data_IF_068413041744
#
_entry.id   IF_068413041744
#
_cell.length_a   1.000
_cell.length_b   1.000
_cell.length_c   1.000
_cell.angle_alpha   90.00
_cell.angle_beta   90.00
_cell.angle_gamma   90.00
#
_symmetry.space_group_name_H-M   'P 1'
#
loop_
_entity.id
_entity.type
_entity.pdbx_description
1 polymer ?
#
# COMPACT_ATOMS: atom_id res chain seq x y z
N UNK A 1 -64.94 -1.94 14.14
CA UNK A 1 -64.47 -0.48 13.61
C UNK A 1 -63.18 -0.13 13.83
N UNK A 2 -62.62 -0.31 12.77
CA UNK A 2 -62.45 1.03 11.93
C UNK A 2 -61.60 2.33 12.50
N UNK A 3 -60.83 3.26 12.35
CA UNK A 3 -59.58 2.79 10.93
C UNK A 3 -58.29 3.45 10.94
N UNK A 4 -57.93 3.00 9.91
CA UNK A 4 -56.00 3.28 9.96
C UNK A 4 -55.69 5.09 10.34
N UNK A 5 -54.54 4.97 10.28
CA UNK A 5 -53.74 6.24 9.43
C UNK A 5 -52.36 6.15 9.31
N UNK A 6 -51.91 6.37 8.30
CA UNK A 6 -50.39 6.12 7.61
C UNK A 6 -49.56 7.33 8.28
N UNK A 7 -48.23 7.31 8.81
CA UNK A 7 -47.30 8.35 7.94
C UNK A 7 -45.94 7.60 7.97
N UNK A 8 -46.02 7.91 6.70
CA UNK A 8 -44.04 7.98 5.95
C UNK A 8 -43.78 8.28 6.80
N UNK A 9 -42.64 7.84 7.06
CA UNK A 9 -40.80 8.97 6.99
C UNK A 9 -39.95 8.05 6.59
N UNK A 10 -39.32 8.39 5.54
CA UNK A 10 -38.27 8.20 4.56
C UNK A 10 -37.31 9.14 5.35
N UNK A 11 -36.23 8.39 6.02
CA UNK A 11 -34.95 9.05 6.11
C UNK A 11 -33.57 8.27 6.02
N UNK A 12 -32.22 8.28 5.05
CA UNK A 12 -31.27 8.56 5.50
C UNK A 12 -30.33 7.20 5.75
N UNK A 13 -30.39 6.67 4.62
CA UNK A 13 -29.19 5.72 4.23
C UNK A 13 -27.98 6.73 4.68
N UNK A 14 -27.12 5.64 5.80
CA UNK A 14 -26.06 6.69 6.17
C UNK A 14 -25.11 5.24 6.11
N UNK A 15 -24.44 5.50 4.52
CA UNK A 15 -23.57 4.47 3.92
C UNK A 15 -22.36 4.90 4.49
N UNK A 16 -21.89 4.24 5.20
CA UNK A 16 -20.66 3.92 6.25
C UNK A 16 -19.24 3.79 4.60
N UNK A 17 -18.75 5.40 4.57
CA UNK A 17 -17.21 5.29 3.25
C UNK A 17 -16.39 4.94 4.43
N UNK A 18 -15.64 4.12 4.06
CA UNK A 18 -13.98 4.00 4.71
C UNK A 18 -13.31 4.92 4.04
N UNK A 19 -12.90 6.22 5.42
CA UNK A 19 -11.97 7.06 5.38
C UNK A 19 -10.78 6.33 4.84
N UNK A 20 -10.16 7.04 3.59
CA UNK A 20 -9.31 6.88 2.84
C UNK A 20 -7.78 7.41 3.87
N UNK A 21 -6.89 6.83 4.21
CA UNK A 21 -5.45 7.46 4.58
C UNK A 21 -4.88 8.88 3.83
N UNK A 22 -4.86 9.70 4.25
CA UNK A 22 -4.30 11.23 3.15
C UNK A 22 -3.32 10.42 3.15
N UNK A 23 -2.35 9.87 1.68
CA UNK A 23 -0.89 10.30 1.57
C UNK A 23 -0.33 11.44 1.26
N UNK A 24 0.18 11.89 2.20
CA UNK A 24 1.11 13.38 1.72
C UNK A 24 1.98 12.82 0.66
N UNK A 25 1.74 13.35 -0.39
CA UNK A 25 2.70 13.56 -1.68
C UNK A 25 3.88 14.86 -1.27
N UNK A 26 5.40 13.80 -1.95
CA UNK A 26 5.84 14.91 -1.46
C UNK A 26 6.27 15.98 -2.85
N UNK A 27 6.10 17.23 -2.61
CA UNK A 27 6.40 18.35 -3.54
C UNK A 27 7.33 18.43 -4.30
N UNK A 28 7.32 18.04 -5.24
CA UNK A 28 9.10 18.42 -6.18
C UNK A 28 9.59 19.66 -5.73
N UNK A 29 10.48 19.72 -5.37
CA UNK A 29 11.76 20.42 -4.78
C UNK A 29 12.17 20.80 -6.37
N UNK A 30 11.59 22.46 -7.36
CA UNK A 30 12.10 23.23 -7.97
C UNK A 30 13.43 23.90 -7.55
N UNK A 31 14.45 23.17 -7.31
CA UNK A 31 15.58 23.75 -7.92
C UNK A 31 16.92 23.64 -8.98
N UNK A 32 16.34 23.96 -10.16
CA UNK A 32 16.93 23.88 -11.45
C UNK A 32 17.74 24.64 -11.81
N UNK A 33 18.64 25.50 -11.18
CA UNK A 33 18.94 26.61 -11.93
C UNK A 33 20.16 25.89 -13.23
N UNK A 34 19.59 25.56 -14.46
CA UNK A 34 20.65 25.45 -15.74
C UNK A 34 20.99 26.99 -16.21
N UNK A 35 22.12 27.52 -15.93
CA UNK A 35 22.51 28.26 -16.73
C UNK A 35 22.68 28.36 -18.16
N UNK A 36 21.45 29.59 -18.89
CA UNK A 36 21.36 29.84 -19.95
C UNK A 36 21.66 31.00 -20.00
N UNK A 37 22.82 31.37 -21.24
CA UNK A 37 22.65 32.86 -21.45
C UNK A 37 21.67 33.60 -22.28
N UNK A 38 21.29 34.77 -21.49
CA UNK A 38 20.70 35.91 -22.63
C UNK A 38 21.04 37.06 -21.64
N UNK A 39 21.22 38.57 -22.17
CA UNK A 39 21.47 39.72 -21.79
C UNK A 39 20.22 40.62 -21.53
N UNK A 40 19.71 41.14 -20.08
CA UNK A 40 18.98 42.07 -19.87
C UNK A 40 19.15 42.58 -18.76
N UNK A 41 19.48 44.13 -18.84
CA UNK A 41 19.84 44.38 -17.18
C UNK A 41 18.96 44.81 -16.57
N UNK A 42 19.20 44.22 -15.19
CA UNK A 42 18.30 44.70 -13.68
C UNK A 42 19.21 44.90 -12.85
N UNK A 43 19.62 45.82 -11.69
CA UNK A 43 20.56 46.23 -10.70
C UNK A 43 20.09 45.42 -9.87
N UNK A 44 20.40 44.57 -9.21
CA UNK A 44 19.95 43.87 -7.30
C UNK A 44 20.88 44.65 -6.98
N UNK A 45 21.01 45.57 -6.14
CA UNK A 45 22.05 45.76 -4.91
C UNK A 45 22.01 44.74 -4.07
N UNK A 46 23.01 44.02 -3.36
CA UNK A 46 23.12 43.62 -2.36
C UNK A 46 23.59 42.17 -2.33
N UNK A 47 24.02 41.69 -3.42
CA UNK A 47 24.75 39.98 -3.18
C UNK A 47 26.56 40.43 -3.31
N UNK A 48 26.50 40.15 -1.81
CA UNK A 48 28.04 40.19 -1.63
C UNK A 48 28.58 39.70 -2.34
N UNK A 49 29.46 40.44 -3.43
CA UNK A 49 30.05 39.66 -4.61
C UNK A 49 31.39 38.66 -3.82
N UNK A 50 30.75 37.53 -4.03
CA UNK A 50 32.00 36.41 -3.80
C UNK A 50 34.07 36.70 -4.66
N UNK A 51 34.74 37.26 -3.87
CA UNK A 51 35.85 37.58 -4.10
C UNK A 51 36.31 36.97 -5.31
N UNK A 52 36.89 37.56 -6.61
CA UNK A 52 37.20 36.74 -7.78
C UNK A 52 38.19 36.16 -7.57
N UNK A 53 38.06 34.78 -7.48
CA UNK A 53 39.44 33.79 -7.63
C UNK A 53 39.97 33.92 -8.86
N UNK A 54 41.35 34.54 -8.77
CA UNK A 54 42.46 34.58 -9.70
C UNK A 54 41.44 33.25 -10.22
N UNK A 55 42.27 33.26 -12.16
CA UNK A 55 41.82 32.26 -12.94
C UNK A 55 42.77 31.18 -12.53
N UNK A 56 42.74 30.32 -11.91
CA UNK A 56 43.30 29.14 -12.08
C UNK A 56 43.36 28.22 -12.87
N UNK A 57 44.31 27.93 -13.82
CA UNK A 57 44.70 27.03 -15.17
C UNK A 57 43.85 26.10 -14.20
N UNK A 58 42.85 25.40 -15.01
CA UNK A 58 42.37 24.02 -15.31
C UNK A 58 42.77 22.76 -14.64
N UNK A 59 42.67 23.00 -13.41
CA UNK A 59 43.89 21.49 -12.86
C UNK A 59 43.07 20.59 -13.44
N UNK A 60 43.51 19.79 -14.34
CA UNK A 60 42.71 18.51 -14.90
C UNK A 60 41.94 17.77 -13.91
N UNK A 61 40.98 16.95 -14.84
CA UNK A 61 40.08 16.19 -14.30
C UNK A 61 40.66 15.57 -12.82
N UNK A 62 39.87 15.72 -11.80
CA UNK A 62 40.23 14.21 -10.56
C UNK A 62 39.55 12.86 -11.06
N UNK A 63 39.05 12.57 -12.17
CA UNK A 63 38.30 11.48 -12.53
C UNK A 63 39.42 10.28 -12.35
N UNK A 64 39.74 9.43 -11.55
CA UNK A 64 40.41 8.59 -11.48
C UNK A 64 39.68 7.32 -11.68
N UNK A 65 40.37 6.74 -12.88
CA UNK A 65 39.43 5.04 -13.40
C UNK A 65 38.80 4.16 -12.04
N UNK A 66 38.15 3.80 -12.30
CA UNK A 66 37.33 2.38 -11.45
C UNK A 66 38.62 1.32 -11.52
N UNK A 67 38.97 1.34 -12.40
CA UNK A 67 40.24 0.05 -12.61
C UNK A 67 41.20 0.26 -11.72
N UNK A 68 41.63 1.56 -11.41
CA UNK A 68 42.81 1.96 -10.96
C UNK A 68 42.96 2.17 -8.97
N UNK A 69 41.82 1.59 -8.18
CA UNK A 69 40.89 2.43 -7.54
C UNK A 69 42.05 1.05 -6.45
N UNK A 70 43.28 1.19 -6.40
CA UNK A 70 43.94 0.07 -4.98
C UNK A 70 42.52 0.13 -4.20
N UNK A 71 42.32 -0.99 -3.59
CA UNK A 71 41.38 -1.54 -2.79
C UNK A 71 41.64 -0.86 -1.48
N UNK A 72 41.24 -0.74 -0.33
CA UNK A 72 41.59 0.14 1.08
C UNK A 72 41.79 -1.39 1.29
N UNK A 73 42.46 -1.97 1.33
CA UNK A 73 43.74 -3.14 2.42
C UNK A 73 44.11 -2.23 3.45
N UNK A 74 44.17 -2.97 4.51
CA UNK A 74 43.80 -2.10 6.22
C UNK A 74 45.06 -1.50 6.26
N UNK A 75 46.01 -0.52 5.15
CA UNK A 75 46.87 0.33 6.14
C UNK A 75 47.08 1.05 7.33
N UNK A 76 47.63 0.75 8.43
CA UNK A 76 47.65 1.30 9.44
C UNK A 76 48.22 2.81 9.07
N UNK A 77 47.02 3.35 9.63
CA UNK A 77 47.08 4.82 9.38
C UNK A 77 48.35 5.91 9.96
N UNK A 78 49.06 6.37 9.55
CA UNK A 78 49.84 7.29 10.27
C UNK A 78 49.96 8.73 10.68
N UNK A 79 50.45 8.77 12.00
CA UNK A 79 49.94 9.70 12.71
C UNK A 79 49.64 11.09 12.44
N UNK A 80 50.08 11.47 11.09
CA UNK A 80 50.27 12.92 10.42
C UNK A 80 48.69 12.73 9.45
N UNK A 81 48.26 11.38 8.82
CA UNK A 81 47.19 11.25 8.18
C UNK A 81 46.03 12.23 8.25
N UNK A 82 45.36 13.08 7.48
CA UNK A 82 45.17 14.07 7.63
C UNK A 82 43.33 13.51 7.72
N UNK A 83 43.22 12.10 7.15
CA UNK A 83 41.97 11.12 7.34
C UNK A 83 41.61 10.94 8.89
N UNK A 84 42.80 10.91 9.77
CA UNK A 84 42.56 10.68 11.09
C UNK A 84 42.31 11.51 11.93
N UNK A 85 42.83 13.48 11.08
CA UNK A 85 42.27 13.73 11.49
C UNK A 85 40.68 14.85 11.71
N UNK A 86 40.16 13.96 10.57
CA UNK A 86 38.78 14.20 10.51
C UNK A 86 37.40 13.22 11.15
N UNK A 87 36.88 13.90 11.94
CA UNK A 87 35.80 13.15 12.73
C UNK A 87 34.91 12.18 12.15
N UNK A 88 35.65 11.05 11.87
CA UNK A 88 34.70 9.64 11.19
C UNK A 88 34.29 9.62 12.44
N UNK A 89 32.78 9.10 12.40
CA UNK A 89 32.27 7.90 12.92
C UNK A 89 33.09 6.80 13.09
N UNK A 90 33.48 6.38 14.11
CA UNK A 90 34.53 5.49 15.10
C UNK A 90 33.98 3.79 14.09
N UNK A 91 34.64 3.21 13.50
CA UNK A 91 34.17 1.87 12.55
C UNK A 91 33.03 1.45 13.15
N UNK A 92 33.47 0.97 14.65
CA UNK A 92 32.22 0.66 16.01
C UNK A 92 30.78 1.14 15.32
N UNK A 93 30.79 2.39 15.19
CA UNK A 93 29.53 2.98 15.59
C UNK A 93 28.62 2.75 13.54
N UNK A 94 29.64 2.23 13.01
CA UNK A 94 29.55 1.84 11.70
C UNK A 94 28.65 0.44 11.57
N UNK A 95 29.63 -0.21 12.19
CA UNK A 95 28.60 -1.85 12.32
C UNK A 95 27.23 -2.10 13.21
N UNK A 96 27.64 -1.10 14.40
CA UNK A 96 26.56 -1.04 15.25
C UNK A 96 25.28 -0.36 14.03
N UNK A 97 25.35 0.38 13.59
CA UNK A 97 24.45 1.02 12.76
C UNK A 97 23.92 -0.12 11.52
N UNK A 98 24.54 -0.64 11.13
CA UNK A 98 24.65 -1.80 10.43
C UNK A 98 23.70 -3.21 10.66
N UNK A 99 24.10 -3.31 12.33
CA UNK A 99 23.11 -4.40 12.97
C UNK A 99 22.08 -4.36 13.08
N UNK A 100 21.91 -3.08 13.50
CA UNK A 100 20.49 -2.11 13.88
C UNK A 100 19.32 -2.73 12.84
N UNK A 101 19.73 -2.16 11.28
CA UNK A 101 19.15 -1.91 10.61
C UNK A 101 19.08 -3.48 9.50
N UNK A 102 20.10 -4.26 10.14
CA UNK A 102 19.46 -5.94 9.50
C UNK A 102 18.10 -6.54 10.86
N UNK A 103 18.69 -5.67 12.14
CA UNK A 103 17.55 -6.31 12.95
C UNK A 103 16.29 -6.20 12.65
N UNK A 104 16.00 -4.54 12.58
CA UNK A 104 14.86 -4.42 12.02
C UNK A 104 14.17 -4.59 11.05
N UNK A 105 14.47 -4.96 9.87
CA UNK A 105 14.48 -6.14 8.60
C UNK A 105 14.08 -7.01 9.31
N UNK A 106 14.67 -8.04 9.89
CA UNK A 106 13.79 -8.95 10.29
C UNK A 106 12.75 -8.71 11.43
N UNK A 107 12.59 -8.07 12.00
CA UNK A 107 11.40 -7.80 12.58
C UNK A 107 10.55 -7.15 11.96
N UNK A 108 10.59 -6.12 10.90
CA UNK A 108 9.75 -6.06 10.08
C UNK A 108 9.24 -7.55 9.19
N UNK A 109 10.01 -7.81 8.59
CA UNK A 109 9.92 -9.16 8.22
C UNK A 109 9.00 -10.75 8.81
N UNK A 110 8.94 -10.24 9.95
CA UNK A 110 8.68 -11.01 11.16
C UNK A 110 7.00 -11.06 11.08
N UNK A 111 6.79 -9.59 11.33
CA UNK A 111 5.86 -8.65 11.64
C UNK A 111 4.66 -9.05 10.63
N UNK A 112 5.13 -9.26 9.44
CA UNK A 112 4.77 -9.08 8.01
C UNK A 112 4.19 -10.80 7.65
N UNK A 113 5.02 -11.60 8.32
CA UNK A 113 4.77 -13.26 8.23
C UNK A 113 3.73 -13.13 9.20
N UNK A 114 3.76 -13.32 10.17
CA UNK A 114 2.29 -13.25 11.12
C UNK A 114 1.49 -12.85 11.08
N UNK A 115 1.36 -11.31 10.06
CA UNK A 115 0.37 -10.65 9.16
C UNK A 115 -0.53 -11.30 8.13
N UNK A 116 0.34 -11.93 7.54
CA UNK A 116 0.13 -12.55 6.62
C UNK A 116 -0.66 -14.17 7.02
N UNK A 117 0.00 -14.95 7.87
CA UNK A 117 -0.27 -15.91 8.54
C UNK A 117 -2.03 -16.11 9.11
N UNK A 118 -2.36 -14.95 9.75
CA UNK A 118 -3.26 -14.35 10.04
C UNK A 118 -4.77 -14.10 9.27
N UNK A 119 -4.19 -13.63 7.92
CA UNK A 119 -4.72 -13.50 7.22
C UNK A 119 -5.40 -15.29 6.58
N UNK A 120 -4.34 -15.74 6.44
CA UNK A 120 -4.60 -17.27 5.85
C UNK A 120 -5.83 -17.92 6.75
N UNK A 121 -5.71 -17.77 8.20
CA UNK A 121 -6.54 -18.63 9.15
C UNK A 121 -7.62 -17.78 9.07
N UNK A 122 -8.03 -16.90 8.80
CA UNK A 122 -9.44 -16.13 8.22
C UNK A 122 -10.10 -16.43 6.99
N UNK A 123 -9.62 -16.54 6.02
CA UNK A 123 -9.78 -17.12 4.80
C UNK A 123 -10.36 -18.13 4.72
N UNK A 124 -9.48 -19.17 5.51
CA UNK A 124 -9.76 -20.71 5.52
C UNK A 124 -11.14 -20.79 6.75
N UNK A 125 -11.74 -19.90 7.61
CA UNK A 125 -12.54 -19.94 8.47
C UNK A 125 -14.13 -19.52 7.77
N UNK A 126 -13.78 -18.16 6.54
CA UNK A 126 -14.58 -17.76 5.92
C UNK A 126 -15.21 -18.83 5.01
N UNK A 127 -13.92 -19.81 4.35
CA UNK A 127 -14.06 -20.60 3.09
C UNK A 127 -15.21 -21.94 3.97
N UNK A 128 -14.97 -21.97 4.91
CA UNK A 128 -15.62 -23.11 5.59
C UNK A 128 -17.08 -22.79 6.11
N UNK A 129 -17.00 -21.70 6.48
CA UNK A 129 -18.34 -20.76 6.31
C UNK A 129 -19.25 -20.96 5.09
N UNK A 130 -18.66 -20.12 4.18
CA UNK A 130 -19.39 -20.65 3.41
C UNK A 130 -19.62 -21.70 2.41
N UNK A 131 -18.94 -22.86 2.46
CA UNK A 131 -18.94 -24.22 2.16
C UNK A 131 -20.28 -24.92 3.42
N UNK A 132 -20.32 -23.99 4.46
CA UNK A 132 -21.78 -24.67 4.55
C UNK A 132 -23.02 -24.24 4.54
N UNK A 133 -22.96 -22.59 3.89
CA UNK A 133 -24.25 -21.56 3.64
C UNK A 133 -24.13 -21.99 2.36
N UNK A 134 -23.44 -22.54 1.57
CA UNK A 134 -23.59 -23.26 0.10
C UNK A 134 -23.91 -24.33 0.20
N UNK A 135 -23.85 -25.45 1.60
CA UNK A 135 -24.63 -26.63 1.49
C UNK A 135 -26.27 -26.51 2.07
N UNK A 136 -26.21 -25.43 2.82
CA UNK A 136 -27.99 -25.32 2.96
C UNK A 136 -28.65 -24.65 2.08
N UNK A 137 -27.72 -23.76 1.26
CA UNK A 137 -29.04 -23.07 0.24
C UNK A 137 -29.25 -24.43 -1.36
N UNK A 138 -27.95 -25.16 -1.11
CA UNK A 138 -28.62 -26.57 -1.96
C UNK A 138 -29.76 -27.36 -1.40
N UNK A 139 -29.48 -27.59 -0.23
CA UNK A 139 -30.39 -28.54 0.72
C UNK A 139 -32.06 -27.79 0.61
N UNK A 140 -32.29 -26.26 1.08
CA UNK A 140 -33.35 -25.65 0.66
C UNK A 140 -33.83 -25.66 -0.42
N UNK A 141 -33.10 -25.34 -1.92
CA UNK A 141 -33.70 -25.43 -3.30
C UNK A 141 -33.87 -26.79 -3.68
N UNK A 142 -33.20 -27.89 -3.16
CA UNK A 142 -33.94 -29.29 -3.24
C UNK A 142 -35.04 -29.43 -2.43
N UNK A 143 -35.19 -28.79 -1.29
CA UNK A 143 -36.47 -29.18 -0.34
C UNK A 143 -37.61 -28.18 -1.32
N UNK A 144 -37.29 -27.12 -1.53
CA UNK A 144 -38.35 -26.33 -2.70
C UNK A 144 -38.82 -26.89 -3.49
N UNK A 145 -37.50 -27.37 -4.39
CA UNK A 145 -37.97 -28.07 -5.89
C UNK A 145 -39.19 -29.09 -5.33
N UNK A 146 -38.63 -30.27 -4.41
CA UNK A 146 -39.34 -31.32 -4.14
C UNK A 146 -41.02 -30.92 -3.48
N UNK A 147 -41.09 -29.79 -2.87
CA UNK A 147 -42.18 -29.44 -2.11
C UNK A 147 -43.31 -28.85 -3.67
N UNK A 148 -42.77 -28.03 -4.55
CA UNK A 148 -42.89 -27.65 -6.13
C UNK A 148 -43.40 -28.66 -6.66
N UNK A 149 -42.64 -29.93 -7.01
CA UNK A 149 -43.15 -31.16 -7.30
C UNK A 149 -44.31 -31.89 -7.08
N UNK A 150 -44.46 -31.96 -5.59
CA UNK A 150 -45.28 -32.40 -4.74
C UNK A 150 -46.67 -31.83 -4.92
N UNK A 151 -46.36 -30.67 -4.79
CA UNK A 151 -47.86 -29.43 -4.91
C UNK A 151 -48.12 -29.77 -6.22
N UNK A 152 -47.54 -29.34 -7.10
CA UNK A 152 -48.32 -29.38 -8.77
C UNK A 152 -48.93 -31.04 -9.24
N UNK A 153 -48.14 -32.39 -8.91
CA UNK A 153 -48.79 -33.49 -8.85
C UNK A 153 -50.25 -33.66 -8.04
N UNK A 154 -50.52 -32.89 -6.88
CA UNK A 154 -51.68 -33.29 -5.76
C UNK A 154 -52.37 -32.15 -5.96
N UNK A 155 -52.23 -31.10 -6.51
CA UNK A 155 -53.39 -30.00 -7.40
C UNK A 155 -53.70 -30.55 -8.30
N UNK A 156 -53.07 -31.76 -9.52
CA UNK A 156 -53.88 -31.98 -10.40
C UNK A 156 -54.63 -33.02 -10.62
N UNK A 157 -54.67 -33.72 -9.41
CA UNK A 157 -55.11 -35.01 -9.12
C UNK A 157 -56.51 -35.06 -8.60
N UNK A 158 -56.94 -33.90 -8.33
CA UNK A 158 -58.49 -33.60 -7.77
C UNK A 158 -59.65 -33.18 -8.87
N UNK A 159 -59.07 -33.25 -10.41
CA UNK A 159 -59.80 -32.34 -11.47
C UNK A 159 -60.86 -33.66 -11.68
N UNK A 160 -60.69 -35.14 -11.61
CA UNK A 160 -61.27 -35.84 -12.86
C UNK A 160 -62.90 -36.76 -11.90
N UNK A 161 -63.36 -35.63 -11.29
CA UNK A 161 -64.64 -35.83 -10.53
C UNK A 161 -66.02 -34.55 -11.28
N UNK A 162 -66.94 -36.01 -11.97
CA UNK A 162 -68.56 -35.17 -12.46
C UNK A 162 -68.64 -33.95 -12.87
N UNK A 163 -68.70 -34.31 -14.24
CA UNK A 163 -69.57 -33.22 -15.23
C UNK A 163 -70.56 -34.15 -15.86
N UNK A 164 -71.34 -34.68 -15.31
CA UNK A 164 -72.92 -34.92 -15.47
C UNK A 164 -73.34 -34.24 -15.76
N UNK A 165 -73.41 -33.55 -17.82
CA UNK A 165 -74.10 -32.23 -18.03
C UNK A 165 -75.24 -33.25 -19.02
N UNK A 166 -76.74 -32.94 -18.27
CA UNK A 166 -77.56 -33.75 -18.76
C UNK A 166 -78.61 -32.69 -19.77
N UNK A 167 -78.65 -32.52 -20.37
CA UNK A 167 -79.95 -32.44 -21.57
C UNK A 167 -79.92 -32.93 -22.76
#
# INVERSE_FOLDING_TARGET
MSSETTALSSLGEAQYYPSQPSNPSPAPSEDSTTASEDDTARPTSSRLSRPKMSSRKSSGSMIVSRENSNGVVGEEYDAGDVRSMSPRRNGAEVDKLGEDARSELIEQAKTLQASLQAIVDRVESVKSEHEKLEGGNKFLQSYIGELMQTSKITSTGTKKGKGRSGK
#
